data_IF_425777393844
#
_entry.id   IF_425777393844
#
_cell.length_a   1.000
_cell.length_b   1.000
_cell.length_c   1.000
_cell.angle_alpha   90.00
_cell.angle_beta   90.00
_cell.angle_gamma   90.00
#
_symmetry.space_group_name_H-M   'P 1'
#
loop_
_entity.id
_entity.type
_entity.pdbx_description
1 polymer ?
#
# COMPACT_ATOMS: atom_id res chain seq x y z
N UNK A 1 50.64 8.31 -25.36
CA UNK A 1 50.16 8.30 -24.26
C UNK A 1 48.90 7.51 -23.63
N UNK A 2 48.31 6.75 -23.17
CA UNK A 2 47.05 6.11 -23.64
C UNK A 2 46.31 7.12 -22.88
N UNK A 3 45.01 7.38 -23.42
CA UNK A 3 43.72 8.24 -22.63
C UNK A 3 42.62 7.55 -21.61
N UNK A 4 42.92 8.20 -20.84
CA UNK A 4 41.95 6.98 -20.03
C UNK A 4 40.05 7.01 -20.40
N UNK A 5 39.61 5.97 -19.83
CA UNK A 5 38.46 6.24 -20.52
C UNK A 5 37.07 7.28 -19.75
N UNK A 6 36.24 7.71 -20.49
CA UNK A 6 35.55 8.50 -19.75
C UNK A 6 33.92 7.87 -19.61
N UNK A 7 33.16 8.04 -18.77
CA UNK A 7 31.99 7.05 -17.99
C UNK A 7 31.17 8.10 -18.69
N UNK A 8 30.40 7.38 -20.02
CA UNK A 8 29.20 8.09 -20.30
C UNK A 8 27.67 8.33 -19.38
N UNK A 9 27.60 9.51 -19.37
CA UNK A 9 26.25 9.62 -19.02
C UNK A 9 25.08 9.65 -20.18
N UNK A 10 24.62 8.86 -20.23
CA UNK A 10 23.64 8.40 -21.14
C UNK A 10 22.14 8.68 -20.35
N UNK A 11 21.75 10.05 -20.40
CA UNK A 11 20.39 11.07 -20.11
C UNK A 11 19.61 10.17 -20.98
N UNK A 12 18.56 9.60 -20.00
CA UNK A 12 17.40 8.61 -20.20
C UNK A 12 16.21 10.24 -20.86
N UNK A 13 16.15 10.11 -22.52
CA UNK A 13 15.25 10.93 -22.81
C UNK A 13 14.01 10.38 -22.90
N UNK A 14 12.89 11.62 -22.13
CA UNK A 14 11.84 11.26 -21.48
C UNK A 14 10.76 11.64 -22.82
N UNK A 15 10.87 10.52 -23.94
CA UNK A 15 9.99 11.04 -24.98
C UNK A 15 8.80 11.02 -24.70
N UNK A 16 7.58 11.96 -24.54
CA UNK A 16 6.39 12.20 -24.26
C UNK A 16 5.20 11.81 -25.14
N UNK A 17 5.55 10.45 -24.95
CA UNK A 17 4.13 9.68 -25.77
C UNK A 17 2.96 9.55 -24.44
N UNK A 18 1.99 10.54 -25.24
CA UNK A 18 0.97 11.10 -25.28
C UNK A 18 0.17 10.75 -24.26
N UNK A 19 -0.47 10.75 -23.12
CA UNK A 19 -1.48 10.01 -22.51
C UNK A 19 -2.80 9.78 -23.46
N UNK A 20 -2.73 8.99 -23.80
CA UNK A 20 -4.30 7.98 -24.24
C UNK A 20 -5.44 7.85 -22.83
N UNK A 21 -5.76 8.69 -22.82
CA UNK A 21 -6.85 9.18 -21.98
C UNK A 21 -7.84 8.35 -22.66
N UNK A 22 -8.04 7.41 -21.59
CA UNK A 22 -9.29 6.75 -21.84
C UNK A 22 -10.52 6.86 -20.67
N UNK A 23 -10.93 7.33 -20.79
CA UNK A 23 -12.29 7.49 -20.09
C UNK A 23 -13.35 6.39 -20.57
N UNK A 24 -13.52 5.99 -19.84
CA UNK A 24 -14.85 5.21 -19.85
C UNK A 24 -15.00 4.67 -17.92
N UNK A 25 -16.82 4.72 -17.54
CA UNK A 25 -17.54 4.68 -16.84
C UNK A 25 -17.72 3.55 -16.42
N UNK A 26 -17.47 2.47 -15.44
CA UNK A 26 -18.64 1.42 -14.74
C UNK A 26 -17.67 1.22 -13.90
N UNK A 27 -18.10 0.69 -12.39
CA UNK A 27 -17.41 0.11 -11.31
C UNK A 27 -17.68 -1.27 -11.49
N UNK A 28 -17.16 -1.76 -9.87
CA UNK A 28 -16.78 -3.13 -9.84
C UNK A 28 -15.91 -4.49 -10.55
N UNK A 29 -14.95 -4.34 -9.86
CA UNK A 29 -14.28 -5.92 -10.11
C UNK A 29 -13.87 -6.34 -8.92
N UNK A 30 -13.70 -7.65 -8.22
CA UNK A 30 -13.31 -7.74 -6.85
C UNK A 30 -12.33 -8.53 -7.21
N UNK A 31 -11.50 -8.79 -5.93
CA UNK A 31 -10.38 -10.09 -5.93
C UNK A 31 -10.33 -11.21 -6.88
N UNK A 32 -8.81 -11.42 -6.85
CA UNK A 32 -8.51 -12.60 -6.87
C UNK A 32 -7.26 -12.74 -6.88
N UNK A 33 -6.44 -13.00 -5.64
CA UNK A 33 -5.02 -13.77 -5.37
C UNK A 33 -5.21 -14.83 -6.33
N UNK A 34 -3.77 -15.26 -6.74
CA UNK A 34 -3.69 -16.20 -7.41
C UNK A 34 -1.89 -16.61 -7.34
N UNK A 35 -1.58 -17.36 -6.45
CA UNK A 35 -0.26 -18.15 -6.14
C UNK A 35 -0.20 -19.12 -6.55
N UNK A 36 0.92 -20.14 -7.07
CA UNK A 36 1.06 -21.47 -7.07
C UNK A 36 1.01 -22.04 -8.63
N UNK A 37 1.52 -22.94 -9.18
CA UNK A 37 3.35 -23.51 -8.84
C UNK A 37 3.45 -24.01 -9.97
N UNK A 38 5.03 -24.34 -10.58
CA UNK A 38 5.44 -25.50 -11.11
C UNK A 38 5.76 -25.36 -13.13
N UNK A 39 6.50 -26.12 -14.05
CA UNK A 39 7.59 -26.29 -13.39
C UNK A 39 8.45 -26.11 -15.08
N UNK A 40 9.54 -26.80 -15.10
CA UNK A 40 10.36 -25.87 -16.61
C UNK A 40 11.01 -26.78 -17.38
N UNK A 41 10.97 -26.23 -18.48
CA UNK A 41 12.27 -26.71 -19.39
C UNK A 41 12.74 -25.78 -20.42
N UNK A 42 13.74 -25.78 -21.18
CA UNK A 42 14.45 -25.82 -22.29
C UNK A 42 16.19 -25.72 -22.16
N UNK A 43 16.18 -26.82 -22.25
CA UNK A 43 17.90 -26.99 -22.58
C UNK A 43 17.97 -27.35 -24.20
N UNK A 44 18.67 -26.07 -24.51
CA UNK A 44 19.97 -25.96 -25.41
C UNK A 44 21.17 -25.42 -24.90
N UNK A 45 22.48 -26.24 -24.74
CA UNK A 45 23.48 -25.88 -24.75
C UNK A 45 24.31 -25.30 -26.17
N UNK A 46 25.16 -24.47 -26.16
CA UNK A 46 25.35 -23.56 -27.61
C UNK A 46 26.48 -22.42 -27.16
N UNK A 47 27.76 -22.92 -27.02
CA UNK A 47 28.46 -21.91 -26.77
C UNK A 47 28.59 -20.61 -27.73
N UNK A 48 29.12 -19.68 -26.91
CA UNK A 48 29.88 -18.61 -27.71
C UNK A 48 28.80 -17.61 -28.16
N UNK A 49 28.68 -16.59 -27.90
CA UNK A 49 28.85 -15.33 -28.33
C UNK A 49 28.80 -13.77 -27.68
N UNK A 50 29.44 -13.09 -27.07
CA UNK A 50 29.15 -12.07 -26.29
C UNK A 50 28.18 -10.94 -26.95
N UNK A 51 27.14 -10.88 -26.25
CA UNK A 51 26.30 -9.41 -26.44
C UNK A 51 25.91 -8.82 -25.37
N UNK A 52 27.09 -8.00 -25.13
CA UNK A 52 27.18 -7.74 -23.17
C UNK A 52 26.05 -5.90 -23.30
N UNK A 53 24.64 -5.72 -24.00
CA UNK A 53 24.49 -4.12 -24.20
C UNK A 53 23.29 -3.92 -24.21
N UNK A 54 22.30 -5.35 -24.39
CA UNK A 54 20.97 -4.70 -24.58
C UNK A 54 19.85 -5.41 -23.36
N UNK A 55 20.21 -6.66 -23.07
CA UNK A 55 19.75 -7.01 -21.54
C UNK A 55 19.91 -6.17 -20.41
N UNK A 56 20.92 -5.34 -20.44
CA UNK A 56 21.20 -4.35 -19.16
C UNK A 56 19.90 -3.31 -19.31
N UNK A 57 19.64 -3.09 -20.77
CA UNK A 57 18.80 -1.83 -20.74
C UNK A 57 17.05 -2.03 -20.17
N UNK A 58 16.64 -3.27 -21.09
CA UNK A 58 15.65 -3.45 -20.90
C UNK A 58 15.23 -3.98 -18.80
N UNK A 59 16.26 -4.45 -18.35
CA UNK A 59 16.23 -4.79 -17.30
C UNK A 59 16.24 -3.30 -16.17
N UNK A 60 16.88 -2.22 -17.01
CA UNK A 60 16.82 -0.62 -16.03
C UNK A 60 15.71 -0.39 -16.09
N UNK A 61 14.86 -0.30 -17.67
CA UNK A 61 13.42 -0.27 -17.90
C UNK A 61 12.50 -0.75 -17.00
N UNK A 62 12.85 -1.94 -16.58
CA UNK A 62 11.94 -2.64 -16.14
C UNK A 62 11.81 -2.33 -14.25
N UNK A 63 13.15 -1.90 -13.75
CA UNK A 63 13.45 -1.60 -12.21
C UNK A 63 12.48 -0.06 -12.11
N UNK A 64 12.73 0.70 -13.25
CA UNK A 64 12.35 2.19 -13.28
C UNK A 64 10.54 1.81 -13.39
N UNK A 65 10.02 1.60 -13.84
CA UNK A 65 8.97 1.08 -13.72
C UNK A 65 7.70 0.14 -12.68
N UNK A 66 8.97 -0.68 -12.09
CA UNK A 66 8.75 -0.94 -10.60
C UNK A 66 8.89 -0.47 -9.67
N UNK A 67 9.56 0.75 -9.36
CA UNK A 67 9.72 1.56 -8.55
C UNK A 67 8.70 2.77 -8.49
N UNK A 68 8.36 3.33 -10.01
CA UNK A 68 7.40 3.73 -10.37
C UNK A 68 5.88 2.97 -9.70
N UNK A 69 5.20 1.84 -10.04
CA UNK A 69 4.35 1.70 -9.62
C UNK A 69 4.55 1.28 -8.14
N UNK A 70 5.56 1.02 -7.72
CA UNK A 70 6.03 0.89 -5.96
C UNK A 70 5.41 2.20 -5.18
N UNK A 71 5.63 3.34 -5.99
CA UNK A 71 5.82 4.93 -5.15
C UNK A 71 4.00 5.23 -5.66
N UNK A 72 3.29 4.54 -6.86
CA UNK A 72 2.36 5.32 -7.24
C UNK A 72 1.32 4.72 -6.18
N UNK A 73 1.47 3.19 -6.07
CA UNK A 73 0.59 1.99 -4.44
C UNK A 73 0.92 3.35 -3.41
N UNK A 74 1.90 3.22 -3.12
CA UNK A 74 2.52 4.48 -1.55
C UNK A 74 1.42 5.53 -1.72
N UNK A 75 1.43 6.00 -2.73
CA UNK A 75 0.76 7.43 -2.69
C UNK A 75 -0.60 7.15 -2.43
N UNK A 76 -1.10 6.15 -3.08
CA UNK A 76 -2.77 5.90 -2.94
C UNK A 76 -3.17 5.42 -2.17
N UNK A 77 -2.02 4.42 -1.01
CA UNK A 77 -2.11 4.33 0.50
C UNK A 77 -2.47 5.70 1.21
N UNK A 78 -1.26 6.90 0.99
CA UNK A 78 -1.45 8.13 2.00
C UNK A 78 -2.46 8.51 1.40
N UNK A 79 -3.16 8.83 0.44
CA UNK A 79 -4.61 9.17 0.16
C UNK A 79 -5.52 8.73 1.13
N UNK A 80 -5.65 7.53 0.60
CA UNK A 80 -6.66 6.18 1.09
C UNK A 80 -6.70 6.44 3.09
N UNK A 81 -5.61 6.45 3.25
CA UNK A 81 -5.31 6.81 5.08
C UNK A 81 -5.77 8.44 5.57
N UNK A 82 -5.37 9.70 4.26
CA UNK A 82 -6.01 10.68 4.54
C UNK A 82 -7.29 10.89 4.11
N UNK A 83 -8.31 10.55 3.90
CA UNK A 83 -9.57 10.13 3.78
C UNK A 83 -10.28 9.98 4.88
N UNK A 84 -9.91 8.75 5.23
CA UNK A 84 -10.16 8.19 7.23
C UNK A 84 -10.33 9.02 8.14
N UNK A 85 -9.06 9.76 8.37
CA UNK A 85 -8.79 11.02 9.38
C UNK A 85 -9.50 12.08 9.47
N UNK A 86 -10.41 11.90 10.68
CA UNK A 86 -11.59 13.26 10.62
C UNK A 86 -10.56 14.63 11.14
N UNK A 87 -10.82 15.70 10.70
CA UNK A 87 -9.79 16.93 10.85
C UNK A 87 -8.65 17.18 10.13
N UNK A 88 -8.06 16.53 9.41
CA UNK A 88 -6.64 16.37 8.85
C UNK A 88 -6.87 17.60 8.18
N UNK A 89 -5.93 19.00 8.63
CA UNK A 89 -6.15 20.18 7.68
C UNK A 89 -4.91 20.19 6.94
N UNK A 90 -3.73 19.08 7.22
CA UNK A 90 -2.64 19.04 6.34
C UNK A 90 -2.12 17.80 6.07
N UNK A 91 -2.09 17.78 4.55
CA UNK A 91 -2.08 16.62 3.64
C UNK A 91 -0.47 16.06 3.21
N UNK A 92 0.29 17.02 4.51
CA UNK A 92 1.69 16.30 4.20
C UNK A 92 2.00 14.96 4.88
N UNK A 93 3.08 14.05 4.78
CA UNK A 93 3.30 12.41 4.86
C UNK A 93 3.58 12.57 6.26
N UNK A 94 3.87 13.91 7.26
CA UNK A 94 4.46 13.44 8.48
C UNK A 94 2.96 13.84 9.51
N UNK A 95 2.15 15.10 8.95
CA UNK A 95 1.01 15.37 9.41
C UNK A 95 0.23 14.22 9.67
N UNK A 96 -0.25 13.44 7.89
CA UNK A 96 -0.89 12.50 8.18
C UNK A 96 -0.71 11.53 9.10
N UNK A 97 0.65 10.82 8.74
CA UNK A 97 0.66 9.80 9.79
C UNK A 97 1.21 10.33 11.75
N UNK A 98 1.00 11.22 11.55
CA UNK A 98 0.78 11.79 13.40
C UNK A 98 -0.52 11.62 13.66
N UNK A 99 -1.44 12.34 12.98
CA UNK A 99 -2.70 12.10 13.32
C UNK A 99 -3.78 11.06 12.77
N UNK A 100 -3.56 10.31 12.14
CA UNK A 100 -3.39 8.92 11.95
C UNK A 100 -3.08 7.42 13.27
N UNK A 101 -2.22 8.16 13.95
CA UNK A 101 -1.75 7.35 15.44
C UNK A 101 -2.36 7.93 16.56
N UNK A 102 -2.93 9.25 16.59
CA UNK A 102 -4.03 10.30 17.37
C UNK A 102 -4.85 9.53 17.08
N UNK A 103 -5.65 9.20 16.01
CA UNK A 103 -7.03 8.93 16.09
C UNK A 103 -7.31 7.70 16.07
N UNK A 104 -6.33 6.57 16.01
CA UNK A 104 -6.65 4.98 16.55
C UNK A 104 -6.38 5.25 17.86
N UNK A 105 -5.73 5.49 18.74
CA UNK A 105 -5.71 6.04 20.19
C UNK A 105 -7.02 6.48 20.74
N UNK A 106 -7.51 7.09 19.85
CA UNK A 106 -9.04 8.03 20.36
C UNK A 106 -9.96 6.31 20.33
N UNK A 107 -9.64 6.08 19.22
CA UNK A 107 -10.77 4.97 18.93
C UNK A 107 -10.55 4.07 19.43
N UNK A 108 -9.11 3.54 20.26
CA UNK A 108 -8.78 2.28 21.22
C UNK A 108 -10.00 2.97 22.52
N UNK A 109 -9.79 4.14 23.41
CA UNK A 109 -10.19 4.88 24.29
C UNK A 109 -11.29 4.35 24.26
N UNK A 110 -11.94 5.24 23.25
CA UNK A 110 -13.97 5.00 23.29
C UNK A 110 -14.17 3.49 22.98
N UNK A 111 -13.42 3.07 22.25
CA UNK A 111 -13.82 1.24 22.55
C UNK A 111 -13.72 0.99 23.99
N UNK A 112 -12.98 0.80 24.91
CA UNK A 112 -13.04 0.92 26.22
C UNK A 112 -13.74 0.88 27.28
N UNK A 113 -13.91 2.50 26.89
CA UNK A 113 -14.95 3.20 27.76
C UNK A 113 -16.83 2.29 27.61
N UNK A 114 -16.87 2.40 25.78
CA UNK A 114 -18.34 1.60 25.48
C UNK A 114 -18.15 0.17 26.77
N UNK A 115 -17.47 -0.42 26.47
CA UNK A 115 -17.01 -2.11 26.95
C UNK A 115 -17.17 -1.96 28.55
N UNK A 116 -16.80 -1.06 29.29
CA UNK A 116 -16.77 -0.63 30.44
C UNK A 116 -18.46 -0.37 30.69
N UNK A 117 -18.93 0.98 29.87
CA UNK A 117 -20.21 1.34 30.34
C UNK A 117 -21.23 -0.10 29.79
N UNK A 118 -20.91 -1.01 28.86
CA UNK A 118 -21.66 -2.40 28.94
C UNK A 118 -21.82 -3.39 30.00
N UNK A 119 -20.60 -2.98 30.61
CA UNK A 119 -20.23 -4.14 32.04
C UNK A 119 -21.19 -3.69 33.13
N UNK A 120 -20.87 -2.10 33.46
CA UNK A 120 -21.26 -1.38 34.25
C UNK A 120 -23.26 -1.57 34.20
N UNK A 121 -23.51 -1.53 32.96
CA UNK A 121 -25.11 -2.03 32.79
C UNK A 121 -25.53 -3.22 33.06
N UNK A 122 -24.92 -3.83 32.41
CA UNK A 122 -25.37 -5.19 32.84
C UNK A 122 -25.03 -5.90 33.99
N UNK A 123 -24.16 -4.96 35.23
CA UNK A 123 -24.21 -5.56 36.36
C UNK A 123 -25.29 -4.70 37.43
N UNK A 124 -25.73 -3.35 37.01
CA UNK A 124 -27.07 -2.93 37.37
C UNK A 124 -28.11 -3.94 36.97
N UNK A 125 -28.26 -4.42 35.66
CA UNK A 125 -29.22 -5.19 35.47
C UNK A 125 -29.17 -6.56 36.19
N UNK A 126 -28.38 -7.54 36.97
CA UNK A 126 -28.10 -8.17 37.45
C UNK A 126 -28.84 -7.88 38.75
N UNK A 127 -28.17 -6.68 39.42
CA UNK A 127 -28.49 -6.34 40.67
C UNK A 127 -30.14 -6.59 40.68
N UNK A 128 -30.46 -5.72 40.32
CA UNK A 128 -32.48 -5.17 39.67
C UNK A 128 -32.65 -6.48 40.06
N UNK A 129 -32.28 -7.62 38.97
CA UNK A 129 -33.17 -9.00 39.03
C UNK A 129 -32.98 -9.82 40.36
N UNK A 130 -31.82 -9.67 40.87
CA UNK A 130 -31.52 -10.22 42.21
C UNK A 130 -32.73 -9.56 43.42
N UNK A 131 -32.32 -8.72 43.33
CA UNK A 131 -32.97 -7.50 44.49
C UNK A 131 -34.93 -7.99 44.29
N UNK A 132 -35.35 -8.42 43.07
CA UNK A 132 -36.51 -8.65 42.88
C UNK A 132 -36.80 -9.86 43.75
N UNK A 133 -36.03 -10.94 42.93
CA UNK A 133 -36.50 -12.49 44.37
C UNK A 133 -35.98 -12.39 45.25
N UNK A 134 -35.31 -11.55 46.28
CA UNK A 134 -35.22 -11.25 47.54
C UNK A 134 -36.35 -11.00 47.84
N UNK A 135 -37.40 -9.90 47.70
CA UNK A 135 -38.95 -9.26 48.08
C UNK A 135 -39.73 -10.01 47.88
N UNK A 136 -39.65 -11.29 46.99
CA UNK A 136 -40.62 -12.55 47.03
C UNK A 136 -40.86 -13.59 47.55
#
# INVERSE_FOLDING_TARGET
LPTKPQPSSRILSFEKTGLKVMNQDSPNLIFTTKEEVGSPELITRGTKRAQPFTRSQSNAQDHILAERKRREKLTERFVALSALIPGLKKMDKASVLGDALKHIKYLQERVGEFEEQKKERRLESMVLVKKSKLIL
#
